data_IF_651425214700
#
_entry.id   IF_651425214700
#
_cell.length_a   1.000
_cell.length_b   1.000
_cell.length_c   1.000
_cell.angle_alpha   90.00
_cell.angle_beta   90.00
_cell.angle_gamma   90.00
#
_symmetry.space_group_name_H-M   'P 1'
#
loop_
_entity.id
_entity.type
_entity.pdbx_description
1 polymer ?
#
# COMPACT_ATOMS: atom_id res chain seq x y z
N UNK A 1 -47.52 36.16 -9.90
CA UNK A 1 -46.17 36.21 -11.26
C UNK A 1 -44.77 36.69 -10.58
N UNK A 2 -43.94 35.88 -10.05
CA UNK A 2 -43.52 34.87 -10.66
C UNK A 2 -43.05 34.08 -9.13
N UNK A 3 -43.34 32.65 -9.12
CA UNK A 3 -42.52 31.51 -8.88
C UNK A 3 -41.33 31.42 -9.08
N UNK A 4 -40.55 30.14 -8.85
CA UNK A 4 -39.13 29.76 -9.18
C UNK A 4 -37.94 30.07 -8.81
N UNK A 5 -37.35 28.82 -8.24
CA UNK A 5 -36.24 28.49 -7.03
C UNK A 5 -34.98 28.40 -7.15
N UNK A 6 -34.33 28.38 -6.38
CA UNK A 6 -32.99 27.12 -5.90
C UNK A 6 -31.83 27.48 -6.49
N UNK A 7 -30.58 26.50 -5.36
CA UNK A 7 -29.37 26.70 -6.17
C UNK A 7 -28.79 27.76 -4.75
N UNK A 8 -27.86 27.36 -3.91
CA UNK A 8 -26.64 25.96 -4.23
C UNK A 8 -26.54 25.89 -2.78
N UNK A 9 -27.00 24.66 -2.56
CA UNK A 9 -26.68 23.62 -1.27
C UNK A 9 -25.24 23.18 -1.61
N UNK A 10 -24.56 24.24 -0.87
CA UNK A 10 -23.06 23.58 -1.07
C UNK A 10 -22.63 22.53 -0.58
N UNK A 11 -23.02 21.44 -1.06
CA UNK A 11 -22.94 19.90 -0.12
C UNK A 11 -21.18 19.75 -0.35
N UNK A 12 -20.34 20.36 0.94
CA UNK A 12 -19.66 19.78 1.06
C UNK A 12 -19.27 18.36 1.59
N UNK A 13 -18.96 17.64 0.27
CA UNK A 13 -18.35 16.73 -0.03
C UNK A 13 -16.89 16.20 0.75
N UNK A 14 -16.98 16.44 2.08
CA UNK A 14 -15.95 16.01 2.61
C UNK A 14 -15.56 15.06 2.18
N UNK A 15 -15.47 14.47 1.14
CA UNK A 15 -14.16 13.39 0.62
C UNK A 15 -13.07 13.33 1.46
N UNK A 16 -13.37 12.70 2.55
CA UNK A 16 -12.45 12.15 3.00
C UNK A 16 -11.20 10.93 2.84
N UNK A 17 -10.60 11.60 1.90
CA UNK A 17 -9.41 10.70 1.13
C UNK A 17 -8.75 9.77 2.02
N UNK A 18 -8.96 9.24 2.71
CA UNK A 18 -8.43 8.18 3.43
C UNK A 18 -7.32 8.19 2.78
N UNK A 19 -6.07 8.47 2.82
CA UNK A 19 -4.69 8.45 2.19
C UNK A 19 -4.23 6.73 2.70
N UNK A 20 -4.32 6.43 4.03
CA UNK A 20 -3.73 5.01 4.05
C UNK A 20 -4.34 4.14 4.43
N UNK A 21 -4.44 2.69 4.22
CA UNK A 21 -4.72 1.73 4.64
C UNK A 21 -4.55 0.73 5.44
N UNK A 22 -4.65 0.14 6.18
CA UNK A 22 -4.32 -0.62 7.05
C UNK A 22 -5.33 -1.64 6.78
N UNK A 23 -4.61 -3.42 6.52
CA UNK A 23 -5.68 -4.64 6.46
C UNK A 23 -5.03 -5.67 7.41
N UNK A 24 -5.58 -6.08 7.72
CA UNK A 24 -5.46 -7.00 8.20
C UNK A 24 -5.45 -8.31 7.55
N UNK A 25 -4.14 -9.37 7.13
CA UNK A 25 -4.31 -10.23 6.59
C UNK A 25 -4.26 -11.35 7.40
N UNK A 26 -5.48 -12.80 7.31
CA UNK A 26 -5.34 -13.83 7.68
C UNK A 26 -4.96 -15.16 6.93
N UNK A 27 -3.55 -15.63 6.81
CA UNK A 27 -3.59 -16.45 6.07
C UNK A 27 -2.71 -18.27 7.02
N UNK A 28 -3.02 -19.02 6.22
CA UNK A 28 -1.98 -19.98 6.50
C UNK A 28 -1.00 -20.79 6.28
N UNK A 29 -0.28 -21.41 7.11
CA UNK A 29 1.01 -21.42 6.84
C UNK A 29 1.00 -23.41 7.64
N UNK A 30 1.20 -24.28 6.82
CA UNK A 30 0.40 -25.90 6.94
C UNK A 30 -1.16 -25.19 7.98
N UNK A 31 -0.76 -26.15 9.00
CA UNK A 31 -1.87 -26.33 9.92
C UNK A 31 -2.37 -25.07 10.58
N UNK A 32 -1.35 -23.71 10.62
CA UNK A 32 -1.28 -22.64 11.44
C UNK A 32 -1.91 -21.33 10.87
N UNK A 33 -2.53 -20.59 11.48
CA UNK A 33 -3.00 -19.94 10.99
C UNK A 33 -2.13 -18.00 11.61
N UNK A 34 -1.61 -17.46 10.53
CA UNK A 34 -1.54 -16.46 10.94
C UNK A 34 -1.71 -15.99 10.22
N UNK A 35 -1.84 -14.30 11.20
CA UNK A 35 -2.26 -12.58 10.93
C UNK A 35 -1.59 -12.21 11.42
N UNK A 36 -1.74 -10.69 10.26
CA UNK A 36 -1.11 -9.71 10.64
C UNK A 36 -1.25 -8.42 10.17
N UNK A 37 -0.94 -7.36 10.64
CA UNK A 37 -1.32 -6.08 9.90
C UNK A 37 -0.29 -5.67 9.12
N UNK A 38 -1.11 -5.00 7.41
CA UNK A 38 0.35 -4.46 6.54
C UNK A 38 -0.48 -2.99 6.31
N UNK A 39 0.09 -2.20 5.74
CA UNK A 39 -0.15 -0.78 5.79
C UNK A 39 0.05 -0.56 3.84
N UNK A 40 -1.23 -0.09 3.17
CA UNK A 40 -1.04 0.51 2.12
C UNK A 40 -0.98 1.86 2.01
N UNK A 41 -0.36 2.81 0.86
CA UNK A 41 -0.74 4.21 0.60
C UNK A 41 -0.21 4.68 2.04
N UNK A 42 -0.34 6.46 1.58
CA UNK A 42 -0.07 7.81 2.72
C UNK A 42 -0.48 7.81 3.50
N UNK A 43 -0.49 9.21 3.83
CA UNK A 43 -1.59 10.09 4.92
C UNK A 43 -2.05 11.24 4.43
N UNK A 44 -2.24 12.34 5.56
CA UNK A 44 -2.59 13.55 4.52
C UNK A 44 -1.06 14.45 4.35
N UNK A 45 -0.39 13.94 5.54
CA UNK A 45 1.12 14.70 4.88
C UNK A 45 2.18 13.47 4.97
N UNK A 46 1.50 12.47 4.30
CA UNK A 46 3.09 11.66 3.83
C UNK A 46 2.57 11.16 2.63
N UNK A 47 3.41 10.18 1.89
CA UNK A 47 3.48 9.21 0.93
C UNK A 47 4.20 7.90 1.44
N UNK A 48 3.64 6.78 0.82
CA UNK A 48 4.66 5.26 1.58
C UNK A 48 4.14 4.27 0.28
N UNK A 49 5.83 4.07 -0.13
CA UNK A 49 5.33 2.42 -0.51
C UNK A 49 5.87 1.23 0.66
N UNK A 50 4.89 -0.02 0.37
CA UNK A 50 5.42 -0.97 0.96
C UNK A 50 5.56 -2.61 0.07
N UNK A 51 6.79 -2.75 0.72
CA UNK A 51 7.29 -4.14 0.28
C UNK A 51 7.56 -5.02 1.36
N UNK A 52 8.15 -6.42 0.76
CA UNK A 52 8.50 -7.46 1.99
C UNK A 52 9.46 -7.52 1.39
N UNK A 53 10.33 -7.94 3.05
CA UNK A 53 11.65 -8.24 2.92
C UNK A 53 11.23 -9.66 3.43
N UNK A 54 11.97 -10.30 2.36
CA UNK A 54 12.10 -11.99 2.83
C UNK A 54 13.51 -12.28 4.06
N UNK A 55 14.32 -11.27 3.84
CA UNK A 55 15.16 -11.27 5.10
C UNK A 55 14.90 -11.60 6.24
N UNK A 56 14.41 -10.24 7.07
CA UNK A 56 13.45 -10.14 8.27
C UNK A 56 11.90 -11.07 8.48
N UNK A 57 11.57 -11.37 6.91
CA UNK A 57 10.15 -11.67 7.02
C UNK A 57 8.73 -10.70 7.30
N UNK A 58 9.39 -9.64 7.30
CA UNK A 58 8.45 -8.64 7.48
C UNK A 58 8.14 -7.31 5.89
N UNK A 59 6.62 -7.42 6.72
CA UNK A 59 6.65 -5.70 5.81
C UNK A 59 7.08 -4.63 6.00
N UNK A 60 8.13 -4.11 4.98
CA UNK A 60 8.75 -2.76 5.11
C UNK A 60 8.38 -1.48 4.43
N UNK A 61 8.20 -0.43 5.26
CA UNK A 61 8.04 0.59 4.68
C UNK A 61 8.71 1.82 4.22
N UNK A 62 8.75 2.69 3.00
CA UNK A 62 9.53 4.14 2.89
C UNK A 62 8.38 4.72 2.86
N UNK A 63 8.47 5.90 3.62
CA UNK A 63 7.93 7.16 3.19
C UNK A 63 8.69 8.40 3.54
N UNK A 64 7.55 9.36 2.37
CA UNK A 64 8.18 10.66 2.34
C UNK A 64 7.01 11.52 2.48
N UNK A 65 7.72 13.11 3.10
CA UNK A 65 6.03 13.61 2.94
C UNK A 65 5.51 14.06 1.61
N UNK A 66 4.35 14.26 1.73
CA UNK A 66 3.37 14.99 0.58
C UNK A 66 3.81 15.95 -0.06
N UNK A 67 4.04 17.08 0.83
CA UNK A 67 3.74 18.18 0.52
C UNK A 67 5.74 18.53 0.73
N UNK A 68 6.30 19.68 -0.31
CA UNK A 68 7.52 19.82 -0.71
C UNK A 68 8.39 18.58 -0.28
N UNK A 69 8.24 17.31 -0.05
CA UNK A 69 9.03 15.97 -0.68
C UNK A 69 9.01 15.23 -1.50
N UNK A 70 10.18 14.74 -1.94
CA UNK A 70 10.47 14.48 -3.04
C UNK A 70 9.79 12.85 -2.85
N UNK A 71 9.46 12.02 -3.80
CA UNK A 71 9.16 10.74 -4.21
C UNK A 71 10.54 9.92 -4.22
N UNK A 72 10.96 9.07 -3.58
CA UNK A 72 12.05 8.27 -3.59
C UNK A 72 12.74 8.07 -5.25
N UNK A 73 13.71 7.87 -5.13
CA UNK A 73 14.27 7.63 -6.43
C UNK A 73 14.80 5.86 -6.65
N UNK A 74 14.48 5.32 -7.64
CA UNK A 74 14.78 3.82 -7.49
C UNK A 74 16.33 3.67 -7.86
N UNK A 75 16.19 2.68 -6.95
CA UNK A 75 17.69 2.56 -6.48
C UNK A 75 18.31 1.22 -7.82
N UNK A 76 17.53 0.65 -8.03
CA UNK A 76 17.41 -0.33 -9.17
C UNK A 76 16.58 -0.24 -10.33
N UNK A 77 16.91 -1.18 -11.33
CA UNK A 77 15.97 -1.52 -12.24
C UNK A 77 15.78 -2.63 -12.55
N UNK A 78 15.17 -4.00 -12.59
CA UNK A 78 15.11 -5.25 -13.46
C UNK A 78 13.99 -5.39 -14.16
N UNK A 79 14.64 -5.83 -15.76
CA UNK A 79 13.70 -6.21 -16.14
C UNK A 79 12.91 -7.75 -16.35
N UNK A 80 11.58 -7.50 -15.73
CA UNK A 80 11.29 -9.13 -15.58
C UNK A 80 10.98 -9.76 -17.24
N UNK A 81 11.21 -10.99 -17.70
CA UNK A 81 10.91 -11.61 -18.64
C UNK A 81 9.49 -12.50 -18.96
N UNK A 82 8.62 -12.58 -17.67
CA UNK A 82 7.69 -13.46 -17.40
C UNK A 82 6.59 -12.32 -17.93
N UNK A 83 6.88 -11.07 -17.44
CA UNK A 83 5.57 -9.80 -17.74
C UNK A 83 6.00 -8.95 -19.05
N UNK A 84 7.66 -9.29 -19.01
CA UNK A 84 7.74 -8.04 -20.46
C UNK A 84 8.40 -7.13 -19.60
N UNK A 85 7.81 -6.59 -18.27
CA UNK A 85 7.81 -5.40 -17.67
C UNK A 85 9.51 -4.95 -17.29
N UNK A 86 9.33 -3.78 -16.91
CA UNK A 86 10.81 -2.95 -16.26
C UNK A 86 10.47 -3.09 -14.60
N UNK A 87 10.56 -3.53 -13.49
CA UNK A 87 10.27 -3.13 -12.25
C UNK A 87 11.26 -2.46 -11.54
N UNK A 88 10.78 -1.42 -10.87
CA UNK A 88 11.98 -0.70 -10.15
C UNK A 88 12.08 -0.92 -8.53
N UNK A 89 13.01 -0.76 -8.33
CA UNK A 89 13.68 -1.53 -7.06
C UNK A 89 13.73 -0.56 -6.29
N UNK A 90 13.70 -0.16 -4.76
CA UNK A 90 13.81 0.92 -3.66
C UNK A 90 14.41 0.53 -3.00
N UNK A 91 15.09 1.42 -2.38
CA UNK A 91 15.91 0.86 -1.17
C UNK A 91 15.33 1.98 0.39
N UNK A 92 15.00 0.13 0.85
CA UNK A 92 14.25 0.32 2.43
C UNK A 92 14.67 0.62 3.44
N UNK A 93 14.62 1.00 4.80
CA UNK A 93 14.90 1.68 5.57
C UNK A 93 15.32 0.70 6.01
N UNK A 94 16.86 0.19 6.63
CA UNK A 94 17.16 -0.91 7.34
C UNK A 94 16.89 -2.20 6.77
N UNK A 95 16.84 -2.03 5.35
CA UNK A 95 16.82 -3.64 4.57
C UNK A 95 18.30 -3.60 4.03
N UNK A 96 18.79 -4.62 3.31
CA UNK A 96 20.20 -4.89 2.74
C UNK A 96 20.59 -4.88 1.34
N UNK A 97 19.31 -5.17 0.64
CA UNK A 97 18.92 -4.55 -0.97
C UNK A 97 17.86 -4.52 -0.86
N UNK A 98 18.04 -3.75 -2.33
CA UNK A 98 16.62 -3.11 -2.47
C UNK A 98 15.06 -3.65 -3.07
N UNK A 99 14.07 -3.59 -2.60
CA UNK A 99 13.07 -4.24 -2.99
C UNK A 99 11.90 -3.78 -4.08
N UNK A 100 11.11 -4.71 -5.03
CA UNK A 100 9.82 -4.09 -5.31
C UNK A 100 8.56 -3.71 -4.50
N UNK A 101 8.13 -2.44 -4.98
CA UNK A 101 6.79 -2.19 -4.26
C UNK A 101 5.75 -2.81 -4.66
N UNK A 102 5.00 -2.94 -3.43
CA UNK A 102 3.68 -3.61 -3.73
C UNK A 102 3.13 -2.96 -3.59
N UNK A 103 2.03 -2.06 -5.01
CA UNK A 103 1.60 -1.01 -4.72
C UNK A 103 -0.10 -1.25 -3.91
N UNK A 104 -0.83 -1.87 -3.50
CA UNK A 104 -1.57 -2.34 -2.85
C UNK A 104 -2.17 -3.66 -2.47
N UNK A 105 -3.06 -3.95 -1.57
CA UNK A 105 -3.05 -5.51 -0.68
C UNK A 105 -4.23 -6.36 -2.47
N UNK A 106 -4.50 -5.76 -3.27
CA UNK A 106 -4.76 -6.66 -4.85
C UNK A 106 -3.95 -7.12 -5.19
N UNK A 107 -2.54 -6.52 -4.92
CA UNK A 107 -1.60 -6.38 -6.19
C UNK A 107 -1.14 -7.90 -5.06
N UNK A 108 -1.32 -8.34 -4.31
CA UNK A 108 -0.85 -9.85 -3.83
C UNK A 108 -1.46 -10.96 -4.28
N UNK A 109 -1.17 -11.47 -4.87
CA UNK A 109 -1.82 -12.74 -5.62
C UNK A 109 -1.64 -14.44 -4.77
N UNK A 110 -0.14 -13.92 -3.56
CA UNK A 110 0.17 -15.22 -2.93
C UNK A 110 0.41 -14.51 -1.54
N UNK A 111 0.36 -14.57 -0.31
CA UNK A 111 0.76 -14.19 0.62
C UNK A 111 2.26 -14.04 0.79
N UNK A 112 3.20 -12.77 0.81
CA UNK A 112 4.78 -13.64 1.04
C UNK A 112 5.49 -14.19 1.98
N UNK A 113 4.55 -13.92 3.06
CA UNK A 113 4.94 -14.80 4.09
C UNK A 113 4.65 -16.04 4.22
N UNK A 114 4.09 -16.45 3.87
CA UNK A 114 3.25 -18.27 4.13
C UNK A 114 3.23 -19.18 2.52
N UNK A 115 3.00 -18.15 1.16
CA UNK A 115 3.09 -18.75 0.20
C UNK A 115 1.41 -19.12 0.24
N UNK A 116 0.65 -19.20 0.61
CA UNK A 116 -0.57 -19.01 0.70
C UNK A 116 -1.73 -18.13 -0.51
N UNK A 117 -2.20 -18.76 -1.36
CA UNK A 117 -2.99 -17.94 -2.46
C UNK A 117 -4.41 -17.80 -1.70
N UNK A 118 -5.12 -18.43 -0.87
CA UNK A 118 -6.38 -18.34 -0.16
C UNK A 118 -6.01 -17.39 0.72
N UNK A 119 -5.23 -16.49 1.16
CA UNK A 119 -5.20 -15.70 2.15
C UNK A 119 -6.21 -14.59 2.04
N UNK A 120 -6.89 -14.13 3.15
CA UNK A 120 -7.82 -13.31 3.19
C UNK A 120 -7.61 -12.07 3.83
N UNK A 121 -7.44 -10.63 3.16
CA UNK A 121 -7.55 -9.10 3.64
C UNK A 121 -8.51 -8.99 4.15
N UNK A 122 -8.85 -7.99 5.25
CA UNK A 122 -10.33 -6.97 5.88
C UNK A 122 -9.43 -5.69 5.91
N UNK A 123 -9.99 -5.14 5.38
CA UNK A 123 -9.66 -3.32 5.85
C UNK A 123 -10.08 -3.05 7.20
N UNK A 124 -9.32 -2.91 8.21
CA UNK A 124 -9.14 -2.53 9.70
C UNK A 124 -8.62 -0.89 9.85
N UNK A 125 -8.07 -0.82 9.30
CA UNK A 125 -7.54 0.94 9.71
C UNK A 125 -7.89 1.45 8.65
N UNK A 126 -8.36 2.53 8.30
CA UNK A 126 -7.63 3.66 7.56
C UNK A 126 -7.03 5.11 8.61
N UNK A 127 -5.97 5.39 8.39
CA UNK A 127 -5.14 6.92 8.47
C UNK A 127 -4.73 7.07 7.77
N UNK A 128 -3.90 8.29 8.54
CA UNK A 128 -3.46 9.43 7.97
C UNK A 128 -2.09 10.21 8.09
#
# INVERSE_FOLDING_TARGET
MKLIPLLIILAVCSSASLAGTGYEVTSKDGDRTVTYMVRFGGGKLFEQYTAYDPDSKSFVYLTWPRRGGKPPVPAARIWDHESGRTIELFQFPKVKHPLPVIPDIKAMKVCPKTGDKDFKAVRRLAYD
#
